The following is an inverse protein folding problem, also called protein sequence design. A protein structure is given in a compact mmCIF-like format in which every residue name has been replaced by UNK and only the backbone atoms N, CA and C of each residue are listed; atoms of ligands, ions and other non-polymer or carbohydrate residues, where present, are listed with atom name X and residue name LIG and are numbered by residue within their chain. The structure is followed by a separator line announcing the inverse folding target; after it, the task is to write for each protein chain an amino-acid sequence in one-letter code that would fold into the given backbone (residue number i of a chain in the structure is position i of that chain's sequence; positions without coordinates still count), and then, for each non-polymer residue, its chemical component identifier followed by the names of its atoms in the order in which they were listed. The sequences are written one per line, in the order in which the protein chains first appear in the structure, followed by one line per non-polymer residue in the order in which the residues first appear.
data_IF_817108779775
#
_entry.id   IF_817108779775
#
_cell.length_a   1.000
_cell.length_b   1.000
_cell.length_c   1.000
_cell.angle_alpha   90.00
_cell.angle_beta   90.00
_cell.angle_gamma   90.00
#
_symmetry.space_group_name_H-M   'P 1'
#
loop_
_entity.id
_entity.type
_entity.pdbx_description
1 polymer ?
#
# COMPACT_ATOMS: atom_id res chain seq x y z
N UNK A 1 19.91 -20.24 -6.14
CA UNK A 1 18.91 -20.04 -6.19
C UNK A 1 18.35 -18.59 -5.48
N UNK A 2 18.38 -17.28 -5.98
CA UNK A 2 18.00 -16.12 -5.13
C UNK A 2 17.13 -16.02 -3.81
N UNK A 3 17.15 -15.80 -2.64
CA UNK A 3 16.26 -15.82 -1.54
C UNK A 3 16.17 -14.14 -1.45
N UNK A 4 14.49 -14.18 -0.95
CA UNK A 4 13.96 -12.97 -0.66
C UNK A 4 14.48 -12.85 0.74
N UNK A 5 15.11 -11.61 1.11
CA UNK A 5 14.81 -11.10 2.83
C UNK A 5 14.14 -10.07 3.14
N UNK A 6 13.63 -9.94 4.38
CA UNK A 6 13.18 -8.98 5.27
C UNK A 6 14.28 -8.17 5.56
N UNK A 7 14.54 -6.87 5.26
CA UNK A 7 16.13 -5.98 5.93
C UNK A 7 15.55 -5.26 6.83
N UNK A 8 14.50 -4.94 6.96
CA UNK A 8 13.84 -3.91 7.62
C UNK A 8 12.37 -4.02 7.96
N UNK A 9 11.53 -3.50 9.20
CA UNK A 9 10.22 -3.09 9.26
C UNK A 9 9.54 -1.83 9.42
N UNK A 10 8.62 -1.53 8.88
CA UNK A 10 8.11 -0.27 9.85
C UNK A 10 6.43 -0.07 9.76
N UNK A 11 5.86 0.54 10.68
CA UNK A 11 4.22 0.62 10.72
C UNK A 11 4.03 1.88 11.18
N UNK A 12 2.97 2.78 10.89
CA UNK A 12 2.37 3.60 11.72
C UNK A 12 1.29 3.11 12.83
N UNK A 13 1.25 3.80 14.12
CA UNK A 13 -0.27 3.12 15.51
C UNK A 13 -1.00 2.58 14.87
N UNK A 14 -1.66 2.12 15.35
CA UNK A 14 -3.29 1.87 14.98
C UNK A 14 -4.02 3.03 15.56
N UNK A 15 -4.96 3.87 14.78
CA UNK A 15 -6.25 4.58 15.28
C UNK A 15 -7.11 4.21 15.58
N UNK A 16 -8.08 4.38 16.00
CA UNK A 16 -9.73 4.36 15.62
C UNK A 16 -10.31 5.61 14.43
N UNK A 17 -10.97 4.40 13.55
CA UNK A 17 -11.48 5.55 12.17
C UNK A 17 -12.71 6.23 13.12
N UNK A 18 -12.46 7.28 11.97
CA UNK A 18 -13.18 8.80 12.35
C UNK A 18 -13.16 9.20 13.40
N UNK A 19 -12.64 8.88 14.80
CA UNK A 19 -12.21 9.67 15.65
C UNK A 19 -11.18 9.92 16.74
N UNK A 20 -10.10 8.69 15.63
CA UNK A 20 -8.52 8.69 16.58
C UNK A 20 -7.65 9.28 15.83
N UNK A 21 -6.55 9.64 16.59
CA UNK A 21 -5.53 10.28 15.78
C UNK A 21 -5.17 10.76 14.64
N UNK A 22 -5.39 9.79 13.63
CA UNK A 22 -4.96 10.22 12.51
C UNK A 22 -5.89 10.04 11.64
N UNK A 23 -7.15 10.71 12.43
CA UNK A 23 -8.67 10.87 10.85
C UNK A 23 -8.04 12.04 10.33
N UNK A 24 -7.15 13.07 10.41
CA UNK A 24 -6.91 14.37 9.74
C UNK A 24 -5.64 14.08 8.74
N UNK A 25 -5.00 12.87 9.14
CA UNK A 25 -3.67 12.59 8.65
C UNK A 25 -4.08 11.84 7.00
N UNK A 26 -3.49 12.20 5.82
CA UNK A 26 -3.55 11.60 4.74
C UNK A 26 -2.96 10.01 4.56
N UNK A 27 -3.16 9.06 3.95
CA UNK A 27 -3.01 7.35 4.04
C UNK A 27 -1.51 7.78 3.30
N UNK A 28 -1.12 8.47 1.89
CA UNK A 28 -0.05 8.41 1.81
C UNK A 28 1.02 8.92 2.42
N UNK A 29 0.78 10.13 2.97
CA UNK A 29 1.60 10.77 4.12
C UNK A 29 1.85 9.67 5.55
N UNK A 30 0.89 8.92 5.61
CA UNK A 30 1.13 8.22 6.46
C UNK A 30 2.07 6.53 6.20
N UNK A 31 1.85 6.54 5.06
CA UNK A 31 2.66 5.54 4.28
C UNK A 31 4.52 5.77 4.28
N UNK A 32 4.35 7.33 3.88
CA UNK A 32 5.57 7.90 3.60
C UNK A 32 6.43 7.70 4.48
N UNK A 33 5.58 8.23 5.56
CA UNK A 33 6.40 7.93 7.11
C UNK A 33 6.76 6.89 7.57
N UNK A 34 6.56 5.77 7.34
CA UNK A 34 6.98 4.34 7.64
C UNK A 34 8.21 4.43 6.19
N UNK A 35 8.28 4.76 4.66
CA UNK A 35 9.14 4.61 3.92
C UNK A 35 10.14 5.09 4.33
N UNK A 36 10.02 6.33 5.23
CA UNK A 36 11.66 7.13 5.78
C UNK A 36 12.00 6.72 6.98
N UNK A 37 11.09 6.04 7.78
CA UNK A 37 11.52 5.53 9.04
C UNK A 37 12.70 3.94 8.50
N UNK A 38 11.91 3.29 7.22
CA UNK A 38 12.69 2.20 7.20
C UNK A 38 13.99 2.64 6.36
N UNK A 39 14.01 4.01 5.52
CA UNK A 39 15.21 4.02 5.04
C UNK A 39 16.23 4.46 6.33
N UNK A 40 15.92 4.86 7.30
CA UNK A 40 16.38 5.39 8.28
C UNK A 40 17.45 3.92 9.46
N UNK A 41 16.25 2.90 8.84
CA UNK A 41 16.86 1.96 9.59
C UNK A 41 18.10 1.12 8.95
N UNK A 42 17.58 1.33 7.62
CA UNK A 42 19.17 0.87 6.89
C UNK A 42 20.01 2.19 6.03
N UNK A 43 20.95 3.05 7.02
CA UNK A 43 21.64 4.00 6.12
C UNK A 43 22.28 3.97 5.42
N UNK A 44 22.66 2.42 4.92
CA UNK A 44 23.86 2.06 3.96
C UNK A 44 23.41 2.08 2.82
N UNK A 45 21.81 2.09 2.81
CA UNK A 45 21.06 2.03 1.28
C UNK A 45 20.95 3.35 0.64
N UNK A 46 21.38 3.80 0.02
CA UNK A 46 20.83 4.76 -1.22
C UNK A 46 19.59 4.94 -1.78
N UNK A 47 19.06 5.91 -1.35
CA UNK A 47 17.50 5.89 -2.17
C UNK A 47 17.22 5.67 -3.52
N UNK A 48 18.47 5.43 -4.15
CA UNK A 48 18.46 5.35 -5.88
C UNK A 48 18.77 3.72 -5.76
N UNK A 49 18.95 2.61 -4.91
CA UNK A 49 18.93 1.56 -5.05
C UNK A 49 17.39 1.25 -5.07
N UNK A 50 16.63 1.52 -4.22
CA UNK A 50 15.25 1.17 -4.67
C UNK A 50 14.80 0.86 -5.92
N UNK A 51 14.31 -0.24 -6.24
CA UNK A 51 14.01 -0.02 -8.04
C UNK A 51 12.79 -0.27 -7.92
N UNK A 52 12.17 -0.45 -6.77
CA UNK A 52 10.13 -0.84 -7.18
C UNK A 52 9.63 0.00 -5.77
N UNK A 53 8.36 0.55 -5.40
CA UNK A 53 7.84 0.47 -4.24
C UNK A 53 5.90 0.02 -4.60
N UNK A 54 5.66 -1.08 -4.31
CA UNK A 54 4.47 -1.83 -4.16
C UNK A 54 4.03 -1.73 -2.89
N UNK A 55 2.54 -1.10 -3.23
CA UNK A 55 2.22 -0.34 -1.94
C UNK A 55 0.61 -1.47 -2.26
N UNK A 56 0.23 -2.13 -1.06
CA UNK A 56 -1.30 -2.54 -1.00
C UNK A 56 -1.64 -1.37 -0.46
N UNK A 57 -3.39 -1.42 -0.99
CA UNK A 57 -4.94 -0.98 -0.14
C UNK A 57 -5.85 -1.67 -1.15
N UNK A 58 -7.16 -1.61 -0.21
CA UNK A 58 -8.41 -2.20 -0.18
C UNK A 58 -9.17 -1.50 -0.77
N UNK A 59 -8.64 -0.26 -1.33
CA UNK A 59 -9.73 0.52 -1.91
C UNK A 59 -8.94 1.35 -3.00
N UNK A 60 -8.49 1.80 -3.63
CA UNK A 60 -7.53 2.88 -4.40
C UNK A 60 -8.05 3.80 -4.77
N UNK A 61 -8.77 4.35 -4.07
CA UNK A 61 -9.73 5.54 -4.81
C UNK A 61 -9.57 6.58 -4.05
N UNK A 62 -9.94 7.53 -4.01
CA UNK A 62 -9.81 9.00 -3.08
C UNK A 62 -8.44 9.79 -2.89
N UNK A 63 -8.23 9.84 -1.41
CA UNK A 63 -6.84 10.17 -0.86
C UNK A 63 -5.81 9.00 -1.18
N UNK A 64 -6.41 7.28 -1.30
CA UNK A 64 -5.07 6.67 -1.94
C UNK A 64 -5.30 5.47 -2.90
N UNK A 65 -6.23 7.01 -4.19
CA UNK A 65 -6.28 6.29 -5.67
C UNK A 65 -4.56 7.39 -6.67
N UNK A 66 -5.16 7.00 -7.01
CA UNK A 66 -3.54 7.58 -8.51
C UNK A 66 -2.24 6.86 -8.29
N UNK A 67 -2.26 5.70 -7.97
CA UNK A 67 -1.29 5.05 -7.80
C UNK A 67 -0.19 5.32 -6.37
N UNK A 68 -1.16 4.60 -5.63
CA UNK A 68 -0.80 5.31 -4.50
C UNK A 68 0.58 4.79 -3.99
N UNK A 69 1.57 3.83 -4.47
CA UNK A 69 2.62 3.42 -4.58
C UNK A 69 3.55 4.30 -5.02
N UNK A 70 3.50 5.05 -6.00
CA UNK A 70 4.49 5.87 -6.54
C UNK A 70 3.82 7.44 -5.88
N UNK A 71 2.78 7.84 -5.48
CA UNK A 71 2.76 8.63 -4.55
C UNK A 71 3.42 8.43 -3.03
N UNK A 72 3.66 7.95 -2.63
CA UNK A 72 4.27 7.32 -1.50
C UNK A 72 5.83 7.39 -1.44
N UNK A 73 5.97 6.72 -2.81
CA UNK A 73 7.56 6.66 -3.10
C UNK A 73 7.98 8.23 -3.23
N UNK A 74 7.44 9.16 -4.10
CA UNK A 74 7.72 10.32 -4.14
C UNK A 74 7.60 11.35 -2.78
N UNK A 75 6.75 11.35 -2.02
CA UNK A 75 6.39 11.72 -0.61
C UNK A 75 7.87 11.08 0.05
N UNK A 76 8.15 10.10 0.30
CA UNK A 76 8.89 9.08 0.79
C UNK A 76 10.36 10.17 0.90
N UNK A 77 11.07 10.58 -0.60
CA UNK A 77 11.98 11.31 -1.08
C UNK A 77 12.81 10.12 -1.91
N UNK A 78 12.37 9.15 -2.50
CA UNK A 78 13.06 8.73 -3.37
C UNK A 78 12.93 9.75 -4.28
N UNK A 79 14.31 8.95 -5.36
CA UNK A 79 14.30 9.42 -6.88
C UNK A 79 13.03 9.21 -7.51
N UNK A 80 12.90 10.45 -8.61
CA UNK A 80 11.64 10.45 -9.13
C UNK A 80 11.86 9.29 -10.31
N UNK A 81 13.14 8.37 -10.69
CA UNK A 81 13.24 7.12 -11.26
C UNK A 81 13.44 6.23 -10.68
N UNK A 82 12.56 6.44 -9.22
CA UNK A 82 12.18 5.07 -8.69
C UNK A 82 10.71 4.83 -8.85
N UNK A 83 9.84 3.58 -9.42
CA UNK A 83 8.59 3.28 -9.85
C UNK A 83 8.01 3.16 -8.87
N UNK A 84 6.84 2.99 -9.00
CA UNK A 84 5.82 2.67 -7.54
C UNK A 84 4.84 2.21 -8.00
N UNK A 85 3.86 0.76 -8.16
CA UNK A 85 2.80 0.62 -7.81
C UNK A 85 1.39 -0.31 -7.04
N UNK A 86 0.50 -0.23 -7.08
CA UNK A 86 -0.20 -0.29 -6.29
C UNK A 86 -1.64 -1.55 -6.53
N UNK A 87 -1.68 -2.52 -5.84
CA UNK A 87 -2.05 -3.67 -5.79
C UNK A 87 -3.58 -3.71 -5.11
N UNK A 88 -4.29 -4.26 -5.61
CA UNK A 88 -5.56 -4.36 -4.68
C UNK A 88 -6.19 -5.96 -4.35
N UNK A 89 -6.24 -6.61 -3.18
CA UNK A 89 -6.55 -7.83 -2.86
C UNK A 89 -7.35 -7.83 -1.69
N UNK A 90 -7.87 -7.17 -1.53
CA UNK A 90 -8.85 -6.43 -0.27
C UNK A 90 -7.97 -6.34 0.86
N UNK A 91 -8.32 -6.94 2.00
CA UNK A 91 -7.43 -7.23 3.34
C UNK A 91 -6.55 -8.02 3.45
N UNK A 92 -5.97 -8.62 2.30
CA UNK A 92 -5.23 -9.07 1.75
C UNK A 92 -4.08 -8.56 1.11
N UNK A 93 -4.01 -7.12 0.37
CA UNK A 93 -3.55 -6.00 -0.07
C UNK A 93 -2.01 -5.89 0.06
N UNK A 94 -1.60 -5.17 1.45
CA UNK A 94 -0.34 -5.13 2.15
C UNK A 94 0.85 -6.64 2.13
N UNK A 95 0.05 -7.97 2.41
CA UNK A 95 0.89 -8.57 2.28
C UNK A 95 0.75 -9.45 0.86
N UNK A 96 -0.32 -8.93 -0.26
CA UNK A 96 -0.21 -9.01 -1.73
C UNK A 96 1.42 -8.52 -2.10
N UNK A 97 1.20 -7.28 -1.19
CA UNK A 97 2.63 -6.23 -2.11
C UNK A 97 3.75 -6.81 -1.73
N UNK A 98 4.17 -7.77 0.04
CA UNK A 98 5.45 -7.96 0.10
C UNK A 98 5.65 -9.38 -1.03
N UNK A 99 3.99 -10.35 -1.24
CA UNK A 99 4.55 -11.26 -2.10
C UNK A 99 5.18 -10.62 -3.11
N UNK A 100 4.91 -9.74 -4.10
CA UNK A 100 5.09 -9.55 -5.13
C UNK A 100 6.57 -8.93 -5.11
N UNK A 101 6.93 -8.13 -4.30
CA UNK A 101 8.28 -7.28 -3.87
C UNK A 101 9.13 -8.71 -3.64
N UNK A 102 8.90 -10.00 -2.83
CA UNK A 102 9.56 -11.06 -3.08
C UNK A 102 10.05 -11.54 -4.21
N UNK A 103 8.63 -11.92 -5.20
CA UNK A 103 8.81 -12.33 -6.37
C UNK A 103 10.10 -11.66 -7.18
N UNK A 104 9.75 -10.18 -7.26
CA UNK A 104 10.71 -9.37 -7.74
C UNK A 104 12.14 -9.87 -7.71
N UNK A 105 12.32 -9.56 -6.61
CA UNK A 105 13.68 -10.29 -5.97
C UNK A 105 13.94 -11.43 -6.50
N UNK A 106 13.50 -12.63 -5.95
CA UNK A 106 13.80 -14.13 -6.11
C UNK A 106 14.08 -14.42 -7.68
N UNK A 107 12.81 -13.97 -8.95
CA UNK A 107 12.54 -14.54 -10.03
C UNK A 107 12.77 -13.22 -11.24
N UNK A 108 12.71 -12.02 -11.05
CA UNK A 108 12.97 -11.07 -11.66
C UNK A 108 14.31 -10.68 -11.51
N UNK A 109 15.26 -10.46 -10.36
CA UNK A 109 16.27 -10.48 -10.31
C UNK A 109 16.81 -9.15 -9.54
N UNK A 110 15.83 -8.43 -9.12
CA UNK A 110 15.65 -7.04 -8.47
C UNK A 110 16.60 -7.17 -7.11
N UNK A 111 17.58 -6.05 -6.67
CA UNK A 111 18.47 -6.01 -5.37
C UNK A 111 17.24 -5.69 -4.02
N UNK A 112 16.65 -4.48 -4.63
CA UNK A 112 15.84 -4.01 -3.55
C UNK A 112 14.85 -3.12 -3.49
N UNK A 113 13.47 -3.74 -3.34
CA UNK A 113 11.85 -3.97 -3.31
C UNK A 113 11.71 -3.59 -1.97
N UNK A 114 10.68 -2.20 -2.01
CA UNK A 114 9.52 -2.18 -0.89
C UNK A 114 8.38 -2.26 -1.27
N UNK A 115 8.15 -3.37 -0.25
CA UNK A 115 6.56 -3.90 -0.29
C UNK A 115 6.24 -3.75 1.09
N UNK A 116 4.56 -3.20 1.09
CA UNK A 116 3.83 -2.37 1.95
C UNK A 116 2.35 -2.39 1.46
N UNK A 117 1.78 -1.77 2.88
CA UNK A 117 0.22 -1.43 2.71
C UNK A 117 -0.17 -0.24 3.17
N UNK A 118 -1.16 0.48 2.83
CA UNK A 118 -1.54 1.82 3.66
C UNK A 118 -3.42 1.51 3.42
N UNK A 119 -4.07 2.32 4.44
CA UNK A 119 -5.95 2.44 4.36
C UNK A 119 -5.73 3.46 5.47
N UNK A 120 -6.51 4.19 4.87
CA UNK A 120 -7.91 4.94 5.45
C UNK A 120 -8.99 4.99 5.67
N UNK A 121 -9.68 3.98 6.18
CA UNK A 121 -10.95 4.03 6.54
C UNK A 121 -11.93 5.54 6.68
N UNK A 122 -11.38 6.56 7.69
CA UNK A 122 -11.34 8.00 7.51
C UNK A 122 -12.16 8.26 6.67
N UNK A 123 -10.86 8.50 5.82
CA UNK A 123 -10.94 9.64 4.63
C UNK A 123 -11.82 8.73 3.15
N UNK A 124 -12.04 7.48 3.17
CA UNK A 124 -12.53 6.99 1.92
C UNK A 124 -13.84 6.72 2.53
N UNK A 125 -14.75 6.03 3.61
CA UNK A 125 -15.61 5.36 3.76
C UNK A 125 -16.77 6.37 3.40
N UNK A 126 -16.29 7.12 3.90
CA UNK A 126 -17.86 8.71 4.22
C UNK A 126 -18.12 8.84 2.81
N UNK A 127 -17.18 9.03 1.99
CA UNK A 127 -17.38 9.74 0.36
C UNK A 127 -16.52 9.21 -0.59
N UNK A 128 -16.52 7.61 -0.45
CA UNK A 128 -16.56 6.84 -1.51
C UNK A 128 -17.35 6.53 -2.85
N UNK A 129 -16.95 6.21 -3.72
CA UNK A 129 -18.01 6.49 -5.11
C UNK A 129 -19.06 5.51 -4.71
N UNK A 130 -20.21 5.47 -5.11
CA UNK A 130 -21.45 4.53 -4.77
C UNK A 130 -21.76 4.22 -5.85
N UNK A 131 -21.59 4.69 -6.98
CA UNK A 131 -22.29 5.07 -8.12
C UNK A 131 -21.91 3.40 -9.09
N UNK A 132 -22.71 2.59 -9.39
CA UNK A 132 -22.73 1.17 -10.21
C UNK A 132 -21.96 0.54 -9.13
N UNK A 133 -21.56 0.81 -7.76
CA UNK A 133 -20.88 -0.08 -6.81
C UNK A 133 -21.12 -1.85 -6.66
N UNK A 134 -22.45 -2.03 -7.16
CA UNK A 134 -22.39 -3.60 -7.02
C UNK A 134 -23.04 -3.68 -8.62
N UNK A 135 -21.89 -4.76 -9.31
CA UNK A 135 -22.61 -5.49 -10.47
C UNK A 135 -24.01 -6.80 -10.03
N UNK A 136 -24.86 -6.12 -11.55
CA UNK A 136 -25.99 -6.48 -11.05
C UNK A 136 -26.56 -8.54 -11.09
N UNK A 137 -25.66 -8.72 -11.73
CA UNK A 137 -25.36 -10.05 -11.96
C UNK A 137 -25.03 -10.42 -10.54
N UNK A 138 -23.77 -9.83 -9.91
CA UNK A 138 -23.53 -10.39 -8.49
C UNK A 138 -23.94 -10.01 -7.53
N UNK A 139 -25.13 -9.28 -7.39
CA UNK A 139 -25.94 -8.67 -6.70
C UNK A 139 -27.00 -9.78 -6.45
N UNK A 140 -27.81 -10.53 -7.33
CA UNK A 140 -28.92 -11.29 -7.65
C UNK A 140 -28.27 -12.94 -7.51
N UNK A 141 -27.24 -13.30 -7.75
CA UNK A 141 -26.55 -14.58 -8.23
C UNK A 141 -25.36 -14.88 -6.73
N UNK A 142 -24.88 -13.92 -6.40
CA UNK A 142 -23.31 -14.16 -5.74
C UNK A 142 -23.22 -13.03 -4.78
N UNK A 143 -24.03 -12.16 -4.14
CA UNK A 143 -24.29 -11.34 -3.25
C UNK A 143 -23.41 -11.00 -1.99
N UNK A 144 -23.03 -12.43 -1.85
CA UNK A 144 -21.96 -12.97 -0.43
C UNK A 144 -20.61 -12.28 -0.87
N UNK A 145 -20.12 -12.08 -2.13
CA UNK A 145 -18.58 -11.60 -2.45
C UNK A 145 -18.28 -10.41 -2.05
N UNK A 146 -19.40 -9.55 -1.68
CA UNK A 146 -19.99 -8.14 -1.69
C UNK A 146 -19.85 -7.33 -0.08
N UNK A 147 -19.73 -8.86 0.97
CA UNK A 147 -20.59 -8.75 2.11
C UNK A 147 -19.13 -8.54 3.16
N UNK A 148 -19.04 -7.16 3.92
CA UNK A 148 -17.63 -7.32 4.88
C UNK A 148 -17.42 -8.40 5.66
N UNK A 149 -16.18 -8.30 6.45
CA UNK A 149 -15.75 -9.47 6.80
C UNK A 149 -16.13 -8.42 8.34
N UNK A 150 -17.07 -9.28 9.31
CA UNK A 150 -17.63 -8.90 10.50
C UNK A 150 -16.67 -8.20 11.39
#
# INVERSE_FOLDING_TARGET
MREAVIVASSRTGLAKSFRGSFNLTRPDDMAAHCVKDLLKKVPQLEPSEVEDVVMGTGFPEGPQGFNVGRNVALLAGLPVTVPGGTVSRFCSSGLNAVMVAAHMVQVEGYDVIIGGGLESITMLQNDFNKTNLFNPYFKDHHSAIYMPMG
#
